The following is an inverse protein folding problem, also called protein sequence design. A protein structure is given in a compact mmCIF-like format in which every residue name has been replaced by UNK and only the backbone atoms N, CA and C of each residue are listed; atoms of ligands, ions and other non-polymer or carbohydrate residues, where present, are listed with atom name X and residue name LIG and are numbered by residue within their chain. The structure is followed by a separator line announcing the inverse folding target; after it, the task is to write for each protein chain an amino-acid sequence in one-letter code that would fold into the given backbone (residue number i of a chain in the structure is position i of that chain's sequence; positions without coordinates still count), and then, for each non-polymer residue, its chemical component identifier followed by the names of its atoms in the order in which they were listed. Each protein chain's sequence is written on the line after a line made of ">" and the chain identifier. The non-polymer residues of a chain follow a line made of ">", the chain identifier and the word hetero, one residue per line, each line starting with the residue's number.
data_IF_242560004743
#
_entry.id   IF_242560004743
#
_cell.length_a   1.000
_cell.length_b   1.000
_cell.length_c   1.000
_cell.angle_alpha   90.00
_cell.angle_beta   90.00
_cell.angle_gamma   90.00
#
_symmetry.space_group_name_H-M   'P 1'
#
loop_
_entity.id
_entity.type
_entity.pdbx_description
1 polymer ?
#
# COMPACT_ATOMS: atom_id res chain seq x y z
N UNK A 1 6.02 17.21 3.56
CA UNK A 1 5.15 15.72 4.18
C UNK A 1 4.60 15.86 5.46
N UNK A 2 3.32 15.30 5.44
CA UNK A 2 1.90 15.90 6.61
C UNK A 2 2.66 14.48 7.55
N UNK A 3 3.19 15.78 8.92
CA UNK A 3 3.56 14.26 10.19
C UNK A 3 2.38 13.74 10.70
N UNK A 4 1.12 14.53 10.39
CA UNK A 4 -0.06 13.74 11.45
C UNK A 4 -0.58 12.37 10.44
N UNK A 5 0.10 12.15 9.10
CA UNK A 5 0.03 11.11 8.23
C UNK A 5 -0.31 9.70 8.94
N UNK A 6 -0.37 8.74 8.58
CA UNK A 6 -0.48 7.56 9.24
C UNK A 6 1.26 6.57 8.51
N UNK A 7 1.80 6.45 9.08
CA UNK A 7 3.34 5.64 8.71
C UNK A 7 2.63 4.60 8.18
N UNK A 8 3.42 3.83 6.99
CA UNK A 8 3.01 2.50 6.42
C UNK A 8 4.72 2.42 6.81
N UNK A 9 4.95 0.91 7.13
CA UNK A 9 5.95 -0.13 7.24
C UNK A 9 6.39 -0.64 6.15
N UNK A 10 7.41 -1.08 5.74
CA UNK A 10 8.32 -1.28 4.56
C UNK A 10 7.45 -2.40 4.38
N UNK A 11 7.62 -3.38 5.70
CA UNK A 11 7.35 -4.81 5.49
C UNK A 11 5.77 -4.99 5.06
N UNK A 12 4.93 -3.78 5.58
CA UNK A 12 3.71 -3.87 5.37
C UNK A 12 3.30 -3.55 3.74
N UNK A 13 4.11 -2.86 3.08
CA UNK A 13 3.76 -2.39 1.80
C UNK A 13 4.51 -3.39 1.45
N UNK A 14 5.37 -4.46 0.87
CA UNK A 14 6.23 -5.35 0.62
C UNK A 14 5.24 -6.36 0.10
N UNK A 15 4.65 -7.07 1.14
CA UNK A 15 3.56 -8.10 1.77
C UNK A 15 2.96 -7.95 0.89
N UNK A 16 1.88 -6.63 1.18
CA UNK A 16 0.77 -6.53 0.05
C UNK A 16 0.86 -6.23 -0.66
N UNK A 17 2.33 -5.22 -1.73
CA UNK A 17 2.58 -5.33 -3.08
C UNK A 17 2.96 -6.60 -3.61
N UNK A 18 3.48 -7.73 -3.15
CA UNK A 18 3.87 -8.73 -3.70
C UNK A 18 2.15 -9.62 -3.82
N UNK A 19 1.75 -9.68 -3.09
CA UNK A 19 -0.14 -10.28 -3.26
C UNK A 19 -0.72 -10.00 -3.98
N UNK A 20 -0.91 -8.38 -4.54
CA UNK A 20 -1.01 -8.09 -5.25
C UNK A 20 -0.53 -7.62 -6.81
N UNK A 21 0.98 -8.19 -7.24
CA UNK A 21 1.94 -8.03 -8.12
C UNK A 21 2.18 -9.38 -8.26
N UNK A 22 1.62 -10.36 -7.64
CA UNK A 22 2.13 -11.74 -7.75
C UNK A 22 3.54 -11.77 -7.06
N UNK A 23 3.37 -13.23 -6.32
CA UNK A 23 4.78 -13.31 -5.42
C UNK A 23 6.21 -13.42 -6.06
N UNK A 24 6.29 -13.20 -7.44
CA UNK A 24 7.23 -13.44 -7.76
C UNK A 24 8.02 -11.82 -7.99
N UNK A 25 6.68 -11.02 -7.51
CA UNK A 25 7.40 -9.52 -7.90
C UNK A 25 9.02 -9.05 -7.51
N UNK A 26 9.89 -8.94 -8.02
CA UNK A 26 10.86 -8.04 -7.00
C UNK A 26 10.67 -6.58 -6.02
N UNK A 27 10.97 -6.61 -4.81
CA UNK A 27 10.60 -5.95 -4.30
C UNK A 27 10.68 -4.39 -4.23
N UNK A 28 11.69 -4.54 -5.07
CA UNK A 28 12.68 -3.26 -5.73
C UNK A 28 11.43 -2.80 -6.96
N UNK A 29 10.41 -3.31 -7.49
CA UNK A 29 9.53 -2.85 -8.37
C UNK A 29 8.21 -1.91 -7.56
N UNK A 30 8.06 -2.26 -6.13
CA UNK A 30 7.62 -1.63 -5.30
C UNK A 30 8.49 -0.18 -4.66
N UNK A 31 9.16 -0.65 -4.33
CA UNK A 31 10.18 0.91 -3.91
C UNK A 31 10.44 1.58 -4.50
N UNK A 32 10.40 1.76 -5.66
CA UNK A 32 10.35 2.66 -7.05
C UNK A 32 12.14 3.02 -7.34
N UNK A 33 12.53 1.96 -7.87
CA UNK A 33 14.24 1.70 -7.92
C UNK A 33 13.65 1.23 -9.67
N UNK A 34 13.10 1.42 -10.15
CA UNK A 34 12.81 1.16 -11.80
C UNK A 34 11.81 2.20 -12.28
N UNK A 35 12.23 3.30 -13.09
CA UNK A 35 11.65 4.54 -13.67
C UNK A 35 10.25 4.45 -14.65
N UNK A 36 10.45 3.08 -15.27
CA UNK A 36 9.89 2.42 -16.15
C UNK A 36 8.21 2.21 -15.64
N UNK A 37 7.96 1.90 -14.67
CA UNK A 37 7.03 0.74 -14.02
C UNK A 37 5.59 2.21 -13.64
N UNK A 38 4.74 2.25 -15.22
CA UNK A 38 3.66 3.38 -15.30
C UNK A 38 2.50 1.56 -15.13
N UNK A 39 3.14 0.71 -14.40
CA UNK A 39 2.11 -0.74 -14.69
C UNK A 39 0.84 -0.62 -13.78
N UNK A 40 -0.20 -0.03 -14.73
CA UNK A 40 -1.86 -0.15 -13.67
C UNK A 40 -2.02 -0.69 -12.36
N UNK A 41 -1.35 -1.94 -11.76
CA UNK A 41 -1.03 -2.74 -11.12
C UNK A 41 -0.33 -1.97 -9.73
N UNK A 42 0.37 -1.26 -10.19
CA UNK A 42 1.30 -0.18 -8.95
C UNK A 42 0.57 0.81 -8.86
N UNK A 43 0.11 1.66 -9.13
CA UNK A 43 -1.20 2.43 -9.37
C UNK A 43 -2.19 2.34 -8.18
N UNK A 44 -2.62 0.90 -8.64
CA UNK A 44 -3.55 -0.04 -7.14
C UNK A 44 -3.06 -0.26 -6.43
N UNK A 45 -1.92 -0.55 -6.26
CA UNK A 45 -1.33 -0.83 -4.91
C UNK A 45 -1.34 0.93 -4.19
N UNK A 46 -0.41 1.65 -4.85
CA UNK A 46 -0.45 2.66 -3.91
C UNK A 46 -2.06 3.56 -3.47
N UNK A 47 -3.26 3.13 -4.48
CA UNK A 47 -4.38 3.64 -4.16
C UNK A 47 -4.97 3.33 -2.96
N UNK A 48 -4.45 1.38 -2.70
CA UNK A 48 -4.66 0.87 -1.46
C UNK A 48 -4.48 1.32 -0.41
N UNK A 49 -3.09 1.77 -0.58
CA UNK A 49 -2.52 2.24 0.44
C UNK A 49 -2.56 3.39 1.29
N UNK A 50 -3.31 4.29 0.36
CA UNK A 50 -3.77 5.68 0.87
C UNK A 50 -5.23 5.75 1.00
N UNK A 51 -5.94 4.88 0.71
CA UNK A 51 -7.30 4.61 1.25
C UNK A 51 -6.87 3.90 3.01
N UNK A 52 -6.09 3.07 3.46
CA UNK A 52 -5.16 2.25 4.23
C UNK A 52 -5.27 3.63 5.30
N UNK A 53 -4.35 4.91 4.65
CA UNK A 53 -4.34 5.61 5.82
C UNK A 53 -5.14 6.52 5.35
N UNK A 54 -6.19 6.58 5.46
CA UNK A 54 -7.30 7.78 5.71
C UNK A 54 -8.31 6.67 6.59
N UNK A 55 -8.17 4.99 6.54
CA UNK A 55 -8.73 4.28 7.66
C UNK A 55 -8.51 4.56 8.94
N UNK A 56 -6.90 4.28 9.23
CA UNK A 56 -6.32 4.40 9.75
C UNK A 56 -6.31 5.81 10.67
N UNK A 57 -6.34 6.71 9.82
CA UNK A 57 -6.83 8.36 10.41
C UNK A 57 -8.24 8.13 11.22
N UNK A 58 -8.87 7.96 10.34
CA UNK A 58 -10.37 7.52 11.21
C UNK A 58 -10.35 7.35 12.26
N UNK A 59 -9.79 6.78 12.61
CA UNK A 59 -9.41 5.94 13.79
C UNK A 59 -8.50 6.26 14.91
N UNK A 60 -8.16 7.31 14.55
CA UNK A 60 -6.92 7.91 15.67
C UNK A 60 -5.74 7.07 15.50
N UNK A 61 -5.14 6.44 14.65
CA UNK A 61 -3.77 5.92 14.73
C UNK A 61 -2.92 6.60 13.97
N UNK A 62 -1.39 6.12 14.67
CA UNK A 62 -0.27 6.78 14.19
C UNK A 62 -0.15 5.78 12.87
N UNK A 63 -0.19 5.01 12.84
CA UNK A 63 0.03 3.72 12.08
C UNK A 63 -1.09 2.56 11.13
N UNK A 64 -0.70 2.77 9.82
CA UNK A 64 -1.32 1.90 9.11
C UNK A 64 -1.07 -0.27 9.45
N UNK A 65 -2.19 -0.61 9.92
CA UNK A 65 -1.94 -2.06 10.15
C UNK A 65 -3.36 -2.82 9.40
N UNK A 66 -2.70 -3.99 8.93
CA UNK A 66 -3.44 -5.25 8.15
C UNK A 66 -4.44 -4.42 8.22
N UNK A 67 -5.20 -5.13 9.06
CA UNK A 67 -6.91 -4.35 8.97
C UNK A 67 -7.04 -3.33 8.16
N UNK A 68 -6.40 -2.15 8.18
CA UNK A 68 -6.88 -0.68 7.53
C UNK A 68 -6.96 -1.06 5.97
N UNK A 69 -5.09 -2.10 5.45
CA UNK A 69 -4.97 -2.16 4.12
C UNK A 69 -6.16 -3.14 3.39
N UNK A 70 -6.85 -4.46 4.34
CA UNK A 70 -7.83 -5.22 3.77
C UNK A 70 -9.04 -4.71 3.80
N UNK A 71 -9.67 -3.60 4.36
CA UNK A 71 -10.81 -3.01 4.34
C UNK A 71 -10.71 -1.86 3.31
N UNK A 72 -9.16 -1.36 2.34
CA UNK A 72 -9.08 -0.55 1.49
C UNK A 72 -8.49 -1.34 0.31
N UNK A 73 -8.84 -2.81 0.37
CA UNK A 73 -8.99 -3.36 -1.04
C UNK A 73 -10.32 -2.99 -1.91
N UNK A 74 -10.14 -3.22 -2.86
CA UNK A 74 -11.17 -3.07 -4.14
C UNK A 74 -11.94 -4.23 -4.06
N UNK A 75 -13.43 -4.37 -4.17
CA UNK A 75 -14.44 -5.59 -4.16
C UNK A 75 -13.62 -6.43 -5.13
N UNK A 76 -13.68 -7.61 -4.99
CA UNK A 76 -13.28 -8.74 -6.05
C UNK A 76 -14.91 -9.08 -6.44
N UNK A 77 -15.10 -8.76 -7.48
CA UNK A 77 -15.80 -9.16 -8.98
C UNK A 77 -15.49 -10.40 -9.24
#
# INVERSE_FOLDING_TARGET
>A
RDPNRPKISKALYVRFGRQFLGEDSPPELLLGSHPELDSNQINVVRRVFRRAQRIARSKNRRSVIDSDVLLAMPPQT
#
